data_IF_944941918535
#
_entry.id   IF_944941918535
#
_cell.length_a   1.000
_cell.length_b   1.000
_cell.length_c   1.000
_cell.angle_alpha   90.00
_cell.angle_beta   90.00
_cell.angle_gamma   90.00
#
_symmetry.space_group_name_H-M   'P 1'
#
loop_
_entity.id
_entity.type
_entity.pdbx_description
1 polymer ?
#
# COMPACT_ATOMS: atom_id res chain seq x y z
N UNK A 1 -26.61 5.29 13.78
CA UNK A 1 -25.57 6.22 12.98
C UNK A 1 -24.60 7.04 14.35
N UNK A 2 -23.87 6.43 14.99
CA UNK A 2 -23.45 7.16 15.83
C UNK A 2 -22.40 6.57 16.79
N UNK A 3 -21.77 5.81 16.27
CA UNK A 3 -20.39 4.87 17.10
C UNK A 3 -19.37 5.85 17.03
N UNK A 4 -19.20 6.76 15.83
CA UNK A 4 -18.15 7.76 16.03
C UNK A 4 -17.33 8.78 16.41
N UNK A 5 -18.21 9.11 17.56
CA UNK A 5 -17.88 10.40 18.84
C UNK A 5 -16.97 9.37 19.73
N UNK A 6 -17.94 7.92 20.25
CA UNK A 6 -17.13 7.31 21.48
C UNK A 6 -15.34 7.05 21.37
N UNK A 7 -14.89 6.91 19.87
CA UNK A 7 -13.55 6.67 19.97
C UNK A 7 -12.97 7.98 20.11
N UNK A 8 -12.99 9.26 19.16
CA UNK A 8 -12.27 10.37 19.94
C UNK A 8 -12.36 10.47 21.41
N UNK A 9 -13.05 10.60 22.26
CA UNK A 9 -13.71 10.72 23.89
C UNK A 9 -12.92 9.58 24.47
N UNK A 10 -12.76 8.37 24.11
CA UNK A 10 -12.13 7.24 24.85
C UNK A 10 -10.64 7.13 24.83
N UNK A 11 -10.19 8.12 24.27
CA UNK A 11 -8.67 7.87 24.33
C UNK A 11 -8.03 8.60 25.94
N UNK A 12 -9.30 9.55 26.52
CA UNK A 12 -8.85 9.66 28.13
C UNK A 12 -9.12 8.28 29.19
N UNK A 13 -10.12 7.79 28.77
CA UNK A 13 -10.93 6.94 29.80
C UNK A 13 -10.26 5.43 29.75
N UNK A 14 -9.06 5.17 28.83
CA UNK A 14 -8.97 3.89 28.93
C UNK A 14 -7.20 3.75 29.87
N UNK A 15 -6.86 4.78 30.63
CA UNK A 15 -5.25 4.95 30.81
C UNK A 15 -5.18 4.59 32.27
N UNK A 16 -6.92 4.23 32.80
CA UNK A 16 -7.18 3.70 34.28
C UNK A 16 -7.97 3.06 34.73
N UNK A 17 -8.38 1.91 33.67
CA UNK A 17 -9.15 0.50 33.82
C UNK A 17 -8.67 -0.81 34.23
N UNK A 18 -7.78 -0.81 33.09
CA UNK A 18 -7.75 -2.28 32.38
C UNK A 18 -5.85 -2.37 32.25
N UNK A 19 -4.84 -2.28 33.23
CA UNK A 19 -3.42 -1.63 33.02
C UNK A 19 -2.53 -3.31 32.40
N UNK A 20 -3.50 -4.57 31.99
CA UNK A 20 -2.82 -6.04 31.47
C UNK A 20 -2.78 -5.40 30.19
N UNK A 21 -4.04 -5.24 29.39
CA UNK A 21 -4.60 -5.23 28.03
C UNK A 21 -4.14 -4.66 27.12
N UNK A 22 -3.84 -2.89 27.70
CA UNK A 22 -3.71 -2.13 26.93
C UNK A 22 -2.24 -2.03 26.54
N UNK A 23 -1.04 -2.81 27.10
CA UNK A 23 0.25 -3.21 27.07
C UNK A 23 -0.08 -3.82 25.89
N UNK A 24 -0.54 -4.87 25.82
CA UNK A 24 -0.37 -5.79 24.47
C UNK A 24 -0.92 -4.92 23.62
N UNK A 25 -2.20 -4.14 23.59
CA UNK A 25 -2.54 -3.22 22.25
C UNK A 25 -1.76 -2.48 21.48
N UNK A 26 -0.66 -1.84 22.64
CA UNK A 26 0.32 -0.98 22.15
C UNK A 26 1.18 -1.82 21.46
N UNK A 27 1.76 -2.81 22.06
CA UNK A 27 3.00 -3.73 21.69
C UNK A 27 2.33 -3.99 20.26
N UNK A 28 1.28 -4.68 19.84
CA UNK A 28 0.67 -5.14 18.60
C UNK A 28 0.63 -4.03 17.39
N UNK A 29 0.70 -2.57 18.31
CA UNK A 29 0.43 -1.26 17.15
C UNK A 29 2.00 -0.75 16.69
N UNK A 30 2.64 -0.95 17.85
CA UNK A 30 4.33 -0.52 17.59
C UNK A 30 4.63 -1.87 16.46
N UNK A 31 4.52 -3.26 17.39
CA UNK A 31 5.33 -4.16 15.80
C UNK A 31 4.81 -3.88 14.66
N UNK A 32 3.39 -3.70 14.18
CA UNK A 32 2.78 -3.10 12.81
C UNK A 32 3.40 -2.32 12.13
N UNK A 33 4.12 -1.11 12.58
CA UNK A 33 4.30 0.03 12.59
C UNK A 33 5.69 0.01 12.22
N UNK A 34 6.36 -0.60 13.15
CA UNK A 34 8.08 -1.73 12.81
C UNK A 34 7.98 -2.09 11.31
N UNK A 35 7.36 -3.25 11.19
CA UNK A 35 6.92 -4.09 9.72
C UNK A 35 6.61 -3.47 8.79
N UNK A 36 5.83 -2.30 9.13
CA UNK A 36 5.03 -1.54 8.07
C UNK A 36 6.52 -0.52 7.42
N UNK A 37 7.08 0.18 8.40
CA UNK A 37 8.25 0.67 8.04
C UNK A 37 9.51 0.21 7.34
N UNK A 38 9.63 -0.80 8.13
CA UNK A 38 10.79 -2.01 7.52
C UNK A 38 10.47 -2.15 6.19
N UNK A 39 9.35 -2.50 6.17
CA UNK A 39 9.30 -3.66 4.95
C UNK A 39 8.81 -2.57 3.71
N UNK A 40 8.06 -1.04 4.09
CA UNK A 40 8.04 -0.29 2.75
C UNK A 40 9.47 0.71 2.36
N UNK A 41 10.33 0.83 3.78
CA UNK A 41 11.43 0.93 3.37
C UNK A 41 12.81 0.05 2.66
N UNK A 42 12.18 -1.05 2.85
CA UNK A 42 13.30 -2.03 1.98
C UNK A 42 12.54 -2.83 0.75
N UNK A 43 11.33 -2.14 0.84
CA UNK A 43 10.57 -2.02 -1.27
C UNK A 43 11.29 -0.96 -2.23
N UNK A 44 11.20 0.05 -1.09
CA UNK A 44 12.01 1.28 -1.61
C UNK A 44 13.44 1.23 -2.37
N UNK A 45 13.94 0.69 -1.40
CA UNK A 45 15.50 0.65 -1.41
C UNK A 45 15.60 -0.43 -2.53
N UNK A 46 15.35 -1.27 -2.12
CA UNK A 46 15.12 -2.40 -3.97
C UNK A 46 14.92 -2.01 -4.84
N UNK A 47 14.01 -1.69 -5.19
CA UNK A 47 13.36 -0.64 -6.64
C UNK A 47 14.15 0.21 -6.96
N UNK A 48 14.74 1.18 -6.01
CA UNK A 48 15.60 2.17 -6.03
C UNK A 48 17.00 1.21 -6.74
N UNK A 49 17.44 0.38 -6.23
CA UNK A 49 18.85 -0.04 -6.29
C UNK A 49 18.51 -1.17 -7.55
N UNK A 50 17.69 -1.81 -7.95
CA UNK A 50 17.24 -2.69 -8.82
C UNK A 50 16.96 -1.80 -10.24
N UNK A 51 16.33 -0.05 -10.18
CA UNK A 51 16.55 0.64 -11.24
C UNK A 51 18.08 0.82 -11.41
N UNK A 52 19.19 1.43 -10.46
CA UNK A 52 20.34 1.62 -10.82
C UNK A 52 20.93 1.08 -11.55
N UNK A 53 21.35 -0.40 -11.13
CA UNK A 53 21.95 -1.95 -11.55
C UNK A 53 21.63 -1.91 -12.70
N UNK A 54 20.05 -2.00 -13.10
CA UNK A 54 19.82 -2.64 -14.70
C UNK A 54 19.42 -1.35 -15.63
N UNK A 55 20.38 -0.04 -15.01
CA UNK A 55 20.23 1.07 -15.93
C UNK A 55 19.14 1.37 -16.79
N UNK A 56 17.67 1.31 -15.67
CA UNK A 56 16.19 1.80 -16.14
C UNK A 56 16.10 2.70 -16.42
N UNK A 57 15.95 3.59 -17.54
CA UNK A 57 15.54 5.10 -17.11
C UNK A 57 14.31 5.10 -17.01
N UNK A 58 13.14 4.25 -17.50
CA UNK A 58 11.75 4.14 -17.28
C UNK A 58 11.25 3.21 -16.18
N UNK A 59 10.66 4.19 -15.38
CA UNK A 59 10.07 3.60 -13.87
C UNK A 59 8.60 3.03 -14.75
N UNK A 60 8.53 1.69 -14.40
CA UNK A 60 7.59 0.95 -15.02
C UNK A 60 5.99 1.95 -14.40
N UNK A 61 4.75 1.77 -14.64
CA UNK A 61 3.36 2.45 -14.14
C UNK A 61 3.28 1.58 -12.22
N UNK A 62 3.62 -0.09 -12.15
CA UNK A 62 3.48 -0.30 -11.42
C UNK A 62 4.63 -0.49 -10.60
N UNK A 63 5.75 0.28 -10.40
CA UNK A 63 6.70 0.64 -9.58
C UNK A 63 6.49 2.13 -9.01
N UNK A 64 5.82 2.86 -9.65
CA UNK A 64 4.78 4.31 -9.30
C UNK A 64 3.77 3.81 -8.32
N UNK A 65 3.09 3.46 -9.14
CA UNK A 65 1.73 2.77 -7.93
C UNK A 65 2.41 2.16 -6.83
N UNK A 66 3.20 1.54 -6.49
CA UNK A 66 3.90 0.76 -5.54
C UNK A 66 4.63 2.17 -4.45
N UNK A 67 5.38 3.17 -4.94
CA UNK A 67 5.91 3.91 -4.30
C UNK A 67 4.47 5.01 -3.90
N UNK A 68 3.90 5.01 -4.86
CA UNK A 68 2.87 5.81 -3.69
C UNK A 68 2.03 5.25 -3.00
N UNK A 69 1.96 4.16 -2.50
CA UNK A 69 1.45 3.00 -1.74
C UNK A 69 2.41 3.25 -0.50
N UNK A 70 3.16 2.84 -0.47
CA UNK A 70 4.93 3.26 0.37
C UNK A 70 4.21 4.32 0.98
N UNK A 71 4.19 5.14 0.26
CA UNK A 71 4.27 7.01 0.54
C UNK A 71 3.02 6.68 1.56
N UNK A 72 2.08 6.46 0.96
CA UNK A 72 0.85 6.79 1.62
C UNK A 72 0.39 5.80 3.05
N UNK A 73 1.20 4.43 3.14
CA UNK A 73 1.45 4.09 4.30
C UNK A 73 2.31 4.48 5.22
N UNK A 74 3.41 5.16 5.11
CA UNK A 74 4.24 6.02 6.14
C UNK A 74 3.73 7.59 6.54
N UNK A 75 2.73 7.87 5.67
CA UNK A 75 1.76 8.82 5.99
C UNK A 75 0.59 8.82 7.17
N UNK A 76 0.32 7.50 6.67
CA UNK A 76 -0.49 6.67 7.58
C UNK A 76 -0.20 6.66 8.51
N UNK A 77 0.74 5.48 8.84
CA UNK A 77 1.57 5.51 9.98
C UNK A 77 1.50 6.94 10.76
N UNK A 78 2.08 7.70 10.22
CA UNK A 78 2.34 9.08 10.91
C UNK A 78 1.18 9.88 11.34
N UNK A 79 0.38 10.33 10.56
CA UNK A 79 -0.83 10.65 10.65
C UNK A 79 -1.76 9.94 11.76
N UNK A 80 -1.77 8.73 11.76
CA UNK A 80 -2.25 7.95 12.96
C UNK A 80 -1.93 7.72 14.26
N UNK A 81 -0.06 7.74 14.42
CA UNK A 81 -0.03 7.63 15.11
C UNK A 81 0.53 9.24 16.25
N UNK A 82 0.82 10.10 15.43
CA UNK A 82 1.00 11.11 15.75
C UNK A 82 0.16 11.79 16.60
N UNK A 83 -1.11 11.49 16.38
CA UNK A 83 -2.52 11.77 17.06
C UNK A 83 -2.63 10.91 17.88
N UNK A 84 -2.34 9.68 18.15
CA UNK A 84 -2.28 8.75 19.31
C UNK A 84 -1.39 9.04 20.50
N UNK A 85 -0.25 9.38 20.10
CA UNK A 85 0.82 9.95 21.00
C UNK A 85 0.41 11.45 21.66
N UNK A 86 0.25 12.44 20.47
CA UNK A 86 -0.63 13.35 20.87
C UNK A 86 -1.42 13.48 21.93
N UNK A 87 -2.40 12.87 21.87
CA UNK A 87 -3.51 12.85 22.78
C UNK A 87 -3.42 12.32 24.00
N UNK A 88 -2.74 11.58 23.96
CA UNK A 88 -2.31 10.78 25.48
C UNK A 88 -1.16 11.58 26.12
N UNK A 89 -0.46 12.39 25.47
CA UNK A 89 1.00 13.45 26.44
C UNK A 89 -0.11 14.60 26.59
N UNK A 90 -1.44 15.44 26.06
CA UNK A 90 -0.93 16.67 25.92
C UNK A 90 -2.71 16.77 26.75
N UNK A 91 -3.07 16.07 26.75
CA UNK A 91 -4.56 16.37 27.08
C UNK A 91 -5.34 15.72 28.08
N UNK A 92 -5.06 17.01 29.25
CA UNK A 92 -6.04 15.99 30.63
C UNK A 92 -7.48 17.24 30.54
N UNK A 93 -8.16 17.76 29.83
CA UNK A 93 -8.96 18.29 29.76
C UNK A 93 -9.86 19.22 28.65
N UNK A 94 -9.42 18.94 27.39
CA UNK A 94 -10.04 19.93 26.13
C UNK A 94 -10.79 18.68 25.06
N UNK A 95 -11.91 19.05 25.16
CA UNK A 95 -12.51 18.36 23.75
C UNK A 95 -11.94 18.53 22.43
N UNK A 96 -10.98 17.39 21.97
CA UNK A 96 -10.38 17.32 21.14
C UNK A 96 -11.10 17.92 19.77
N UNK A 97 -10.33 18.45 18.72
CA UNK A 97 -10.89 19.44 17.98
C UNK A 97 -11.74 18.30 16.65
N UNK A 98 -12.89 17.86 16.57
CA UNK A 98 -13.82 16.99 15.64
C UNK A 98 -13.06 17.12 14.44
N UNK A 99 -11.87 17.74 13.84
CA UNK A 99 -11.36 18.10 12.65
C UNK A 99 -10.01 16.69 12.52
N UNK A 100 -9.38 16.62 13.66
CA UNK A 100 -8.26 15.67 13.89
C UNK A 100 -9.19 14.04 13.73
N UNK A 101 -9.97 13.68 14.50
CA UNK A 101 -10.69 12.29 14.59
C UNK A 101 -11.13 12.38 12.98
N UNK A 102 -11.80 13.04 12.50
CA UNK A 102 -12.74 13.07 10.94
C UNK A 102 -11.70 13.14 9.82
N UNK A 103 -10.39 13.56 9.77
CA UNK A 103 -8.42 13.46 9.43
C UNK A 103 -8.48 12.00 9.38
N UNK A 104 -8.36 11.49 10.37
CA UNK A 104 -7.77 9.98 10.38
C UNK A 104 -8.55 9.29 10.10
N UNK A 105 -9.62 9.50 9.97
CA UNK A 105 -11.13 8.04 9.64
C UNK A 105 -11.15 8.47 7.93
N UNK A 106 -10.75 9.62 7.46
CA UNK A 106 -10.44 9.95 6.12
C UNK A 106 -8.88 9.20 5.65
N UNK A 107 -8.10 9.21 6.28
CA UNK A 107 -7.36 8.28 5.74
C UNK A 107 -6.94 7.12 5.93
N UNK A 108 -7.94 6.58 7.38
CA UNK A 108 -8.08 5.03 7.12
C UNK A 108 -8.50 4.67 5.80
N UNK A 109 -9.29 5.42 5.36
CA UNK A 109 -10.38 4.41 4.27
C UNK A 109 -9.26 4.64 2.64
N UNK A 110 -8.33 5.64 2.49
CA UNK A 110 -7.41 5.70 1.66
C UNK A 110 -7.11 4.07 0.90
N UNK A 111 -5.95 3.32 2.12
CA UNK A 111 -5.22 2.76 1.52
C UNK A 111 -6.38 1.21 1.26
N UNK A 112 -7.59 1.43 1.86
CA UNK A 112 -8.71 0.49 1.13
C UNK A 112 -8.65 0.68 -0.46
N UNK A 113 -8.89 1.94 -1.06
CA UNK A 113 -9.37 2.10 -2.61
C UNK A 113 -8.23 1.84 -2.75
N UNK A 114 -7.05 1.99 -2.42
CA UNK A 114 -5.73 2.07 -2.97
C UNK A 114 -5.39 0.41 -2.96
N UNK A 115 -5.86 -0.81 -2.46
CA UNK A 115 -5.60 -1.90 -3.11
C UNK A 115 -6.76 -2.57 -4.44
N UNK A 116 -7.87 -2.13 -4.25
CA UNK A 116 -8.38 -1.97 -4.95
C UNK A 116 -7.64 -2.01 -6.84
N UNK A 117 -6.92 -0.82 -6.90
CA UNK A 117 -6.60 0.15 -7.72
C UNK A 117 -5.09 -0.94 -7.89
N UNK A 118 -4.36 -1.53 -7.07
CA UNK A 118 -2.96 -2.31 -7.25
C UNK A 118 -4.05 -3.18 -7.77
N UNK A 119 -4.91 -4.21 -7.66
CA UNK A 119 -5.56 -5.29 -8.26
C UNK A 119 -5.48 -4.92 -9.41
N UNK A 120 -6.26 -3.95 -10.24
CA UNK A 120 -6.19 -3.61 -11.45
C UNK A 120 -4.65 -3.53 -12.10
N UNK A 121 -4.00 -2.99 -11.23
CA UNK A 121 -2.51 -2.48 -12.09
C UNK A 121 -2.02 -3.89 -12.23
N UNK A 122 -2.12 -4.92 -11.07
CA UNK A 122 -1.51 -6.50 -11.58
C UNK A 122 -2.52 -7.23 -12.38
N UNK A 123 -3.70 -6.65 -12.74
CA UNK A 123 -4.32 -7.15 -13.60
C UNK A 123 -3.89 -7.40 -15.18
N UNK A 124 -3.72 -5.70 -15.34
CA UNK A 124 -2.64 -5.32 -16.26
C UNK A 124 -1.97 -6.03 -16.61
N UNK A 125 -1.06 -5.53 -16.05
CA UNK A 125 0.38 -6.23 -16.29
C UNK A 125 0.28 -7.71 -17.01
N UNK A 126 -0.38 -8.64 -16.30
CA UNK A 126 -0.34 -9.95 -16.65
C UNK A 126 -1.29 -10.03 -18.08
N UNK A 127 -1.89 -8.89 -18.28
CA UNK A 127 -2.58 -9.26 -19.52
C UNK A 127 -1.80 -8.60 -20.33
N UNK A 128 -1.20 -7.95 -19.80
CA UNK A 128 -0.18 -6.88 -21.44
C UNK A 128 1.01 -8.17 -21.64
N UNK A 129 1.42 -8.94 -20.58
CA UNK A 129 2.03 -9.69 -21.13
C UNK A 129 1.59 -11.26 -21.14
N UNK A 130 0.40 -11.70 -20.95
CA UNK A 130 -0.11 -12.80 -21.95
C UNK A 130 -0.86 -12.39 -23.35
N UNK A 131 -0.73 -11.16 -23.53
CA UNK A 131 -1.44 -10.87 -24.93
C UNK A 131 0.14 -10.56 -25.27
N UNK A 132 0.79 -10.11 -25.56
CA UNK A 132 2.45 -10.32 -26.02
C UNK A 132 3.23 -11.71 -26.20
N UNK A 133 2.89 -12.04 -25.36
CA UNK A 133 3.04 -14.02 -25.35
C UNK A 133 2.41 -14.42 -26.88
N UNK A 134 1.20 -14.05 -26.39
CA UNK A 134 0.37 -14.95 -27.73
C UNK A 134 0.11 -14.74 -28.92
N UNK A 135 0.41 -13.43 -28.91
CA UNK A 135 0.60 -12.23 -30.39
C UNK A 135 2.66 -13.14 -31.34
N UNK A 136 3.22 -12.85 -30.12
CA UNK A 136 4.15 -13.69 -30.51
C UNK A 136 4.23 -14.98 -30.75
N UNK A 137 3.47 -16.08 -30.19
CA UNK A 137 3.28 -17.09 -30.76
C UNK A 137 2.52 -17.24 -31.71
N UNK A 138 1.62 -16.80 -32.14
CA UNK A 138 0.92 -16.41 -33.45
C UNK A 138 1.38 -16.01 -34.58
N UNK A 139 2.64 -15.12 -34.34
CA UNK A 139 3.49 -15.13 -35.54
C UNK A 139 4.50 -16.22 -35.72
N UNK A 140 4.83 -17.26 -34.86
CA UNK A 140 5.57 -18.16 -35.16
C UNK A 140 4.98 -19.43 -36.07
N UNK A 141 3.65 -19.57 -35.69
CA UNK A 141 3.20 -20.38 -36.24
C UNK A 141 2.94 -19.94 -38.10
N UNK A 142 2.97 -18.55 -37.85
CA UNK A 142 2.59 -18.05 -39.56
C UNK A 142 3.67 -18.10 -40.32
N UNK A 143 5.13 -17.93 -40.05
CA UNK A 143 6.04 -18.07 -40.61
C UNK A 143 6.46 -19.68 -40.46
N UNK A 144 6.27 -20.70 -39.57
CA UNK A 144 6.25 -21.83 -40.34
C UNK A 144 5.24 -22.40 -40.70
N UNK A 145 4.12 -22.13 -41.27
CA UNK A 145 3.14 -22.00 -42.34
C UNK A 145 3.73 -21.79 -43.55
N UNK A 146 4.40 -20.62 -43.27
CA UNK A 146 5.00 -19.77 -45.29
C UNK A 146 6.05 -20.80 -45.29
N UNK A 147 7.32 -21.03 -44.29
CA UNK A 147 7.82 -22.04 -44.74
C UNK A 147 7.77 -23.40 -45.59
N UNK A 148 6.34 -24.31 -44.85
CA UNK A 148 6.04 -25.42 -45.31
C UNK A 148 5.20 -25.38 -46.79
N UNK A 149 4.47 -24.05 -46.81
CA UNK A 149 4.23 -23.86 -48.18
C UNK A 149 5.29 -23.72 -49.35
N UNK A 150 6.10 -23.38 -48.83
CA UNK A 150 7.46 -23.01 -49.78
C UNK A 150 8.30 -24.48 -50.38
N UNK A 151 7.98 -25.35 -49.22
CA UNK A 151 8.54 -26.61 -49.23
C UNK A 151 7.54 -27.67 -50.05
N UNK A 152 6.36 -27.26 -49.91
CA UNK A 152 5.10 -28.07 -50.74
C UNK A 152 5.37 -27.72 -51.90
N UNK A 153 5.09 -26.32 -52.40
CA UNK A 153 5.40 -25.72 -54.09
C UNK A 153 6.79 -26.08 -54.69
N UNK A 154 7.91 -26.36 -54.22
CA UNK A 154 9.12 -27.08 -54.64
C UNK A 154 9.25 -27.97 -55.12
#
# INVERSE_FOLDING_TARGET
MQPFNIMCAAAETTITSEAPTVKWMLLHHLSIILLTIFGNCLLVYVILKNNAMHKRKRVTPVQMLMLHMCAADMLFALITMVPTMAITATVPIFHGPDLLCKTVKFLQVIPMYASSFLLVAISADRFQWCVTHVINRTHEIGDLWNSLFKVIST
#
